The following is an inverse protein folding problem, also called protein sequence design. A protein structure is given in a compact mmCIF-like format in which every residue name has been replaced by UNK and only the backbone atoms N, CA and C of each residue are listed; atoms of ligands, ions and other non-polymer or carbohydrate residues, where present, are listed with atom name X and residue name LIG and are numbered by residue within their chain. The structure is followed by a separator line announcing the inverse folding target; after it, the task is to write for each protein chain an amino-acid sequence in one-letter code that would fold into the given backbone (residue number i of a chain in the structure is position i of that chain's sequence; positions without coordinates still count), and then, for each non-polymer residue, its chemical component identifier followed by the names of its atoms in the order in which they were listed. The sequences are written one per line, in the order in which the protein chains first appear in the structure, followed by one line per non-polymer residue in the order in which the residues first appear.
data_IF_439593682107
#
_entry.id   IF_439593682107
#
_cell.length_a   1.000
_cell.length_b   1.000
_cell.length_c   1.000
_cell.angle_alpha   90.00
_cell.angle_beta   90.00
_cell.angle_gamma   90.00
#
_symmetry.space_group_name_H-M   'P 1'
#
loop_
_entity.id
_entity.type
_entity.pdbx_description
1 polymer ?
#
# COMPACT_ATOMS: atom_id res chain seq x y z
N UNK A 1 -6.05 25.00 12.16
CA UNK A 1 -5.20 24.04 12.85
C UNK A 1 -3.96 23.73 11.97
N UNK A 2 -2.97 23.39 12.73
CA UNK A 2 -1.70 23.36 11.99
C UNK A 2 -1.17 22.14 11.87
N UNK A 3 -1.01 21.43 11.00
CA UNK A 3 -0.28 19.96 10.43
C UNK A 3 1.25 19.79 10.33
N UNK A 4 1.46 21.09 10.85
CA UNK A 4 3.12 20.88 10.27
C UNK A 4 3.98 19.60 11.04
N UNK A 5 3.70 19.12 11.92
CA UNK A 5 4.60 17.88 12.89
C UNK A 5 4.23 16.97 11.96
N UNK A 6 3.49 16.70 10.97
CA UNK A 6 3.48 15.69 9.98
C UNK A 6 4.31 15.50 9.13
N UNK A 7 4.65 16.90 8.62
CA UNK A 7 5.95 16.97 7.42
C UNK A 7 6.48 16.29 7.64
N UNK A 8 7.41 15.18 6.98
CA UNK A 8 8.52 14.75 7.06
C UNK A 8 8.47 13.48 7.72
N UNK A 9 7.42 12.89 7.87
CA UNK A 9 6.72 11.37 8.44
C UNK A 9 7.03 10.50 7.39
N UNK A 10 7.46 9.48 7.71
CA UNK A 10 8.14 8.35 6.54
C UNK A 10 7.06 6.74 7.30
N UNK A 11 6.77 6.09 6.37
CA UNK A 11 6.14 4.83 6.79
C UNK A 11 7.25 3.91 5.67
N UNK A 12 7.82 2.99 6.49
CA UNK A 12 8.53 2.05 5.54
C UNK A 12 7.91 0.40 6.10
N UNK A 13 7.82 -0.07 5.16
CA UNK A 13 7.02 -1.04 4.75
C UNK A 13 7.89 -2.41 4.05
N UNK A 14 8.10 -3.91 4.17
CA UNK A 14 8.45 -4.83 3.65
C UNK A 14 7.60 -6.08 3.02
N UNK A 15 8.06 -6.42 2.17
CA UNK A 15 6.92 -7.28 2.06
C UNK A 15 7.66 -8.20 0.49
N UNK A 16 6.81 -9.58 0.30
CA UNK A 16 7.29 -10.20 -0.72
C UNK A 16 6.10 -10.73 -1.92
N UNK A 17 6.57 -10.33 -2.81
CA UNK A 17 5.55 -11.02 -4.04
C UNK A 17 5.72 -12.40 -4.03
N UNK A 18 4.73 -13.73 -3.02
CA UNK A 18 4.57 -14.71 -2.86
C UNK A 18 3.72 -15.06 -4.10
N UNK A 19 4.23 -16.26 -4.24
CA UNK A 19 2.89 -17.33 -5.52
C UNK A 19 1.17 -16.82 -4.84
N UNK A 20 0.93 -17.49 -4.07
CA UNK A 20 -0.40 -17.18 -3.47
C UNK A 20 -0.85 -15.36 -3.77
N UNK A 21 0.26 -13.82 -3.30
CA UNK A 21 -0.50 -13.01 -3.93
C UNK A 21 -0.43 -12.87 -5.27
N UNK A 22 0.54 -13.04 -5.99
CA UNK A 22 0.80 -13.09 -7.41
C UNK A 22 -0.51 -14.08 -8.27
N UNK A 23 -1.15 -15.23 -7.33
CA UNK A 23 -2.21 -16.52 -8.39
C UNK A 23 -3.54 -15.38 -8.04
N UNK A 24 -4.04 -14.79 -6.95
CA UNK A 24 -4.80 -14.20 -6.82
C UNK A 24 -5.65 -12.39 -7.49
N UNK A 25 -4.10 -11.70 -7.27
CA UNK A 25 -3.86 -10.39 -8.13
C UNK A 25 -4.48 -11.26 -9.98
N UNK A 26 -3.61 -11.91 -10.38
CA UNK A 26 -4.23 -12.82 -11.56
C UNK A 26 -5.35 -12.77 -11.74
N UNK A 27 -5.94 -14.00 -11.29
CA UNK A 27 -7.57 -14.44 -10.87
C UNK A 27 -8.00 -12.92 -10.99
N UNK A 28 -8.02 -12.39 -10.50
CA UNK A 28 -8.98 -10.79 -10.33
C UNK A 28 -8.72 -10.04 -11.26
N UNK A 29 -8.24 -10.02 -12.63
CA UNK A 29 -7.94 -9.74 -13.77
C UNK A 29 -8.38 -10.66 -15.10
N UNK A 30 -8.86 -11.62 -14.58
CA UNK A 30 -8.69 -12.83 -15.35
C UNK A 30 -7.52 -13.48 -16.44
N UNK A 31 -6.05 -13.00 -15.99
CA UNK A 31 -4.19 -13.68 -16.28
C UNK A 31 -4.18 -14.78 -15.76
N UNK A 32 -3.50 -15.40 -16.98
CA UNK A 32 -2.81 -16.68 -17.38
C UNK A 32 -1.51 -16.29 -16.37
N UNK A 33 -0.83 -17.05 -15.87
CA UNK A 33 0.43 -17.16 -15.01
C UNK A 33 1.66 -16.33 -16.53
N UNK A 34 2.41 -15.68 -15.98
CA UNK A 34 3.33 -15.05 -16.96
C UNK A 34 4.72 -16.17 -17.02
N UNK A 35 4.82 -16.20 -18.35
CA UNK A 35 6.33 -16.43 -18.22
C UNK A 35 7.26 -15.98 -19.78
N UNK A 36 8.47 -15.35 -18.63
CA UNK A 36 8.90 -15.34 -17.48
C UNK A 36 7.90 -14.84 -16.70
N UNK A 37 7.95 -15.04 -15.23
CA UNK A 37 7.03 -15.20 -13.63
C UNK A 37 7.59 -13.89 -13.63
N UNK A 38 7.23 -12.46 -14.48
CA UNK A 38 7.01 -11.21 -14.61
C UNK A 38 6.20 -10.83 -14.18
N UNK A 39 5.27 -9.48 -12.85
CA UNK A 39 3.66 -9.34 -13.10
C UNK A 39 3.82 -7.86 -13.58
N UNK A 40 2.35 -8.22 -14.18
CA UNK A 40 2.03 -6.95 -14.91
C UNK A 40 2.03 -5.84 -13.94
N UNK A 41 2.30 -4.55 -14.46
CA UNK A 41 2.19 -3.30 -13.99
C UNK A 41 0.91 -3.22 -13.13
N UNK A 42 0.62 -2.50 -12.11
CA UNK A 42 -0.11 -2.46 -11.13
C UNK A 42 -0.14 -3.26 -9.87
N UNK A 43 0.44 -4.38 -9.53
CA UNK A 43 0.98 -5.23 -8.91
C UNK A 43 1.59 -4.71 -7.66
N UNK A 44 2.30 -3.48 -7.68
CA UNK A 44 2.63 -2.70 -6.86
C UNK A 44 1.58 -2.23 -6.16
N UNK A 45 0.34 -1.74 -6.17
CA UNK A 45 -0.54 -1.68 -5.53
C UNK A 45 -1.20 -2.30 -4.57
N UNK A 46 -1.07 -3.96 -4.60
CA UNK A 46 -1.33 -4.82 -3.85
C UNK A 46 -0.18 -5.43 -2.52
N UNK A 47 0.83 -4.78 -2.35
CA UNK A 47 2.25 -5.02 -1.96
C UNK A 47 2.23 -3.67 -1.11
N UNK A 48 3.04 -4.63 0.47
CA UNK A 48 2.86 -3.04 1.31
C UNK A 48 1.61 -2.71 1.91
N UNK A 49 1.01 -3.52 1.50
CA UNK A 49 -0.89 -3.14 2.66
C UNK A 49 -0.41 -2.97 4.04
N UNK A 50 -1.32 -1.86 4.60
CA UNK A 50 -1.75 -2.29 6.15
C UNK A 50 -1.89 -3.11 7.21
N UNK A 51 -0.97 -3.31 7.91
CA UNK A 51 -1.26 -5.20 8.26
C UNK A 51 -2.58 -4.55 9.89
N UNK A 52 -3.17 -3.11 9.56
CA UNK A 52 -3.48 -2.90 10.93
C UNK A 52 -4.91 -3.25 11.23
N UNK A 53 -4.54 -4.41 12.47
CA UNK A 53 -5.67 -4.85 12.81
C UNK A 53 -7.40 -4.17 13.02
N UNK A 54 -8.29 -4.74 12.94
CA UNK A 54 -9.77 -4.12 12.69
C UNK A 54 -9.70 -3.08 13.80
N UNK A 55 -9.51 -3.32 14.81
CA UNK A 55 -9.59 -2.52 16.16
C UNK A 55 -8.73 -1.49 16.07
N UNK A 56 -8.05 -1.41 15.25
CA UNK A 56 -7.08 -0.43 14.89
C UNK A 56 -7.27 0.98 13.56
N UNK A 57 -8.18 0.13 13.10
CA UNK A 57 -8.88 0.73 12.15
C UNK A 57 -9.47 2.05 12.48
N UNK A 58 -9.76 3.40 11.68
CA UNK A 58 -11.03 4.43 11.74
C UNK A 58 -12.08 3.66 11.07
N UNK A 59 -12.95 4.88 10.94
CA UNK A 59 -13.95 4.40 10.44
C UNK A 59 -14.67 3.92 8.95
N UNK A 60 -13.04 5.15 8.19
CA UNK A 60 -12.97 4.51 6.99
C UNK A 60 -12.15 3.59 6.32
N UNK A 61 -11.79 2.58 7.56
CA UNK A 61 -11.74 1.17 7.12
C UNK A 61 -9.76 1.19 7.06
N UNK A 62 -8.93 2.07 7.29
CA UNK A 62 -7.93 2.58 7.01
C UNK A 62 -7.29 2.25 8.89
N UNK A 63 -6.07 2.58 8.91
CA UNK A 63 -5.11 2.41 9.70
C UNK A 63 -5.76 3.62 10.17
N UNK A 64 -6.24 4.29 11.94
CA UNK A 64 -6.22 4.98 12.67
C UNK A 64 -5.23 6.09 12.39
N UNK A 65 -6.14 7.26 12.41
CA UNK A 65 -5.37 9.05 12.29
C UNK A 65 -5.55 9.30 13.85
N UNK A 66 -4.60 9.99 14.23
CA UNK A 66 -4.90 10.39 15.63
C UNK A 66 -3.54 11.65 16.08
N UNK A 67 -3.35 12.23 17.26
CA UNK A 67 -2.77 13.06 17.77
C UNK A 67 -1.17 12.61 18.26
N UNK A 68 -0.95 11.47 18.05
CA UNK A 68 0.23 10.77 18.65
C UNK A 68 1.64 10.73 17.65
N UNK A 69 2.94 10.54 18.04
CA UNK A 69 3.95 10.80 17.00
C UNK A 69 3.88 9.43 15.57
N UNK A 70 3.11 8.60 16.14
CA UNK A 70 2.82 7.22 15.20
C UNK A 70 2.23 7.60 14.15
N UNK A 71 1.49 8.34 14.49
CA UNK A 71 0.16 8.28 13.25
C UNK A 71 0.47 9.26 12.10
N UNK A 72 0.50 8.45 10.90
CA UNK A 72 1.22 8.74 9.69
C UNK A 72 0.41 10.00 8.57
N UNK A 73 -0.86 9.77 9.20
CA UNK A 73 -1.44 11.13 8.99
C UNK A 73 -2.36 11.81 10.07
N UNK A 74 -2.16 13.30 9.76
CA UNK A 74 -2.79 14.00 10.65
C UNK A 74 -4.45 13.80 10.82
N UNK A 75 -5.33 13.88 12.02
CA UNK A 75 -6.08 13.50 12.41
C UNK A 75 -7.08 14.45 11.79
N UNK A 76 -7.79 14.57 10.55
CA UNK A 76 -8.82 15.41 9.89
C UNK A 76 -10.07 14.92 10.07
N UNK A 77 -11.18 16.02 10.26
CA UNK A 77 -12.47 15.73 10.71
C UNK A 77 -13.45 14.80 9.70
N UNK A 78 -12.87 14.81 8.17
CA UNK A 78 -13.85 14.00 7.60
C UNK A 78 -14.23 12.66 7.52
N UNK A 79 -15.38 12.19 7.16
CA UNK A 79 -15.22 10.75 8.21
C UNK A 79 -14.87 9.76 6.80
N UNK A 80 -14.16 9.88 5.65
CA UNK A 80 -13.58 9.03 4.87
C UNK A 80 -12.32 10.02 3.94
N UNK A 81 -11.16 8.93 3.72
CA UNK A 81 -10.38 9.10 2.95
C UNK A 81 -10.75 9.05 1.37
N UNK A 82 -9.93 10.10 0.58
CA UNK A 82 -9.90 9.45 -1.10
C UNK A 82 -8.77 9.41 -1.82
N UNK A 83 -8.09 8.33 -2.69
CA UNK A 83 -6.65 8.73 -3.44
C UNK A 83 -7.38 9.82 -4.28
N UNK A 84 -6.66 10.84 -4.31
CA UNK A 84 -7.14 12.14 -5.42
C UNK A 84 -5.81 12.04 -6.75
N UNK A 85 -4.93 11.84 -6.56
CA UNK A 85 -3.84 10.93 -7.88
C UNK A 85 -2.44 10.57 -7.23
N UNK A 86 -1.70 10.09 -8.60
CA UNK A 86 -0.28 9.85 -8.51
C UNK A 86 0.29 10.02 -9.64
N UNK A 87 1.66 9.86 -8.74
CA UNK A 87 2.75 10.52 -9.94
C UNK A 87 3.51 9.18 -10.15
N UNK A 88 3.31 8.07 -10.97
CA UNK A 88 4.10 6.87 -11.22
C UNK A 88 5.30 6.80 -12.36
N UNK A 89 6.48 6.25 -11.91
CA UNK A 89 7.37 6.26 -12.70
C UNK A 89 7.70 4.00 -12.41
N UNK A 90 7.66 3.45 -13.55
CA UNK A 90 7.79 2.53 -14.04
C UNK A 90 9.74 2.30 -14.26
N UNK A 91 10.90 1.88 -13.29
CA UNK A 91 12.19 1.66 -13.36
C UNK A 91 12.18 0.13 -13.90
N UNK A 92 11.46 -0.56 -12.90
CA UNK A 92 12.00 -2.25 -12.97
C UNK A 92 10.20 -3.05 -13.20
N UNK A 93 10.70 -4.25 -13.74
CA UNK A 93 9.37 -4.93 -13.29
C UNK A 93 9.64 -5.76 -12.17
N UNK A 94 8.39 -6.54 -11.50
CA UNK A 94 8.53 -6.94 -10.19
C UNK A 94 8.35 -8.82 -11.00
N UNK A 95 9.34 -9.24 -10.17
CA UNK A 95 9.06 -10.60 -10.43
C UNK A 95 8.32 -11.57 -8.96
N UNK A 96 8.02 -12.37 -9.54
CA UNK A 96 7.31 -13.61 -8.24
C UNK A 96 8.68 -13.84 -7.53
N UNK A 97 8.17 -13.81 -6.15
CA UNK A 97 9.43 -14.08 -5.69
C UNK A 97 10.12 -12.27 -5.01
N UNK A 98 10.12 -11.56 -5.43
CA UNK A 98 10.62 -10.31 -5.55
C UNK A 98 10.21 -9.93 -4.13
N UNK A 99 11.58 -9.30 -3.26
CA UNK A 99 11.54 -8.50 -1.90
C UNK A 99 11.30 -7.38 -1.90
N UNK A 100 10.27 -7.00 -1.43
CA UNK A 100 9.92 -5.54 -2.10
C UNK A 100 10.16 -4.54 -0.40
N UNK A 101 10.86 -3.37 -0.44
CA UNK A 101 10.72 -2.09 0.06
C UNK A 101 9.88 -0.98 -0.11
N UNK A 102 9.06 -0.75 0.74
CA UNK A 102 8.35 0.69 0.39
C UNK A 102 8.84 1.82 1.57
N UNK A 103 8.70 3.04 1.20
CA UNK A 103 9.15 4.06 2.16
C UNK A 103 7.98 5.41 1.71
#
# INVERSE_FOLDING_TARGET
MSFGAWIGREVRASDRLDEGLAARWLATFDLARPHPPIMPQGVHFALCTPDASTAALGEDGHPARDNSPESFLPPFPMPRRMWASSKIAFHAPIAIGAVIERR
#
